data_IF_288333575219
#
_entry.id   IF_288333575219
#
_cell.length_a   1.000
_cell.length_b   1.000
_cell.length_c   1.000
_cell.angle_alpha   90.00
_cell.angle_beta   90.00
_cell.angle_gamma   90.00
#
_symmetry.space_group_name_H-M   'P 1'
#
loop_
_entity.id
_entity.type
_entity.pdbx_description
1 polymer ?
#
# COMPACT_ATOMS: atom_id res chain seq x y z
N UNK A 1 24.60 -13.85 20.33
CA UNK A 1 23.24 -13.60 20.87
C UNK A 1 22.62 -12.70 19.94
N UNK A 2 22.89 -11.30 19.92
CA UNK A 2 22.38 -10.29 20.01
C UNK A 2 21.50 -10.30 18.30
N UNK A 3 22.69 -10.96 17.24
CA UNK A 3 22.18 -10.55 15.87
C UNK A 3 20.50 -12.25 15.85
N UNK A 4 21.06 -13.65 16.19
CA UNK A 4 19.89 -14.46 16.34
C UNK A 4 18.82 -14.05 16.86
N UNK A 5 18.79 -13.35 18.21
CA UNK A 5 17.39 -12.57 18.90
C UNK A 5 17.24 -11.57 17.79
N UNK A 6 17.58 -10.61 17.40
CA UNK A 6 17.35 -10.06 16.60
C UNK A 6 16.15 -10.91 15.25
N UNK A 7 16.94 -11.98 14.96
CA UNK A 7 16.87 -12.54 13.93
C UNK A 7 15.57 -13.30 14.02
N UNK A 8 15.56 -14.19 15.25
CA UNK A 8 14.11 -14.36 15.51
C UNK A 8 12.55 -13.51 16.08
N UNK A 9 13.33 -12.37 16.67
CA UNK A 9 11.77 -11.30 16.32
C UNK A 9 11.59 -11.04 15.05
N UNK A 10 12.38 -10.50 14.37
CA UNK A 10 12.21 -10.15 12.78
C UNK A 10 11.31 -11.35 12.50
N UNK A 11 11.89 -12.44 12.45
CA UNK A 11 10.58 -14.17 12.07
C UNK A 11 9.48 -14.20 12.60
N UNK A 12 9.65 -13.72 14.26
CA UNK A 12 8.18 -13.38 14.54
C UNK A 12 7.54 -12.36 14.41
N UNK A 13 7.69 -11.21 13.89
CA UNK A 13 6.90 -10.18 14.06
C UNK A 13 6.94 -10.03 12.50
N UNK A 14 7.62 -10.50 11.38
CA UNK A 14 7.65 -9.79 10.49
C UNK A 14 6.66 -9.19 9.19
N UNK A 15 5.59 -9.75 9.53
CA UNK A 15 4.55 -8.96 9.16
C UNK A 15 4.12 -7.79 10.07
N UNK A 16 4.17 -7.43 11.17
CA UNK A 16 4.73 -6.33 11.72
C UNK A 16 5.20 -5.21 11.27
N UNK A 17 6.70 -5.96 11.43
CA UNK A 17 7.59 -4.67 10.84
C UNK A 17 7.10 -4.09 8.98
N UNK A 18 6.70 -5.34 8.34
CA UNK A 18 6.40 -4.67 7.00
C UNK A 18 5.33 -4.02 6.71
N UNK A 19 4.43 -3.94 7.40
CA UNK A 19 3.30 -3.46 8.08
C UNK A 19 3.70 -1.79 7.90
N UNK A 20 4.64 -1.73 9.27
CA UNK A 20 5.08 -0.36 9.76
C UNK A 20 6.10 0.32 8.52
N UNK A 21 6.71 -0.60 8.03
CA UNK A 21 7.72 -0.46 7.04
C UNK A 21 6.85 0.44 5.34
N UNK A 22 5.41 -0.41 5.46
CA UNK A 22 4.55 0.13 4.33
C UNK A 22 3.95 1.61 4.68
N UNK A 23 3.59 1.97 6.03
CA UNK A 23 3.20 2.92 6.53
C UNK A 23 4.41 4.15 6.70
N UNK A 24 5.22 3.50 7.16
CA UNK A 24 6.30 4.99 7.15
C UNK A 24 6.81 4.86 5.48
N UNK A 25 7.27 4.16 4.89
CA UNK A 25 7.19 4.65 3.29
C UNK A 25 6.04 5.28 3.10
N UNK A 26 5.18 4.93 3.08
CA UNK A 26 4.13 6.21 2.41
C UNK A 26 3.96 7.45 2.68
N UNK A 27 4.09 7.13 4.19
CA UNK A 27 3.93 8.79 5.46
C UNK A 27 4.85 9.53 4.67
N UNK A 28 6.47 8.70 4.75
CA UNK A 28 7.74 9.50 4.33
C UNK A 28 7.45 10.05 3.01
N UNK A 29 7.26 9.19 2.02
CA UNK A 29 6.86 10.01 0.45
C UNK A 29 5.97 10.74 0.54
N UNK A 30 4.71 10.84 0.46
CA UNK A 30 3.60 12.20 0.85
C UNK A 30 3.88 13.39 1.54
N UNK A 31 4.64 13.06 2.95
CA UNK A 31 4.99 14.39 3.80
C UNK A 31 6.04 14.76 3.33
N UNK A 32 7.35 14.49 2.82
CA UNK A 32 8.27 14.99 1.82
C UNK A 32 8.16 15.72 0.78
N UNK A 33 7.19 15.32 -0.35
CA UNK A 33 6.51 16.04 -1.55
C UNK A 33 5.41 16.90 -1.48
N UNK A 34 4.51 16.91 0.27
CA UNK A 34 4.00 18.10 0.89
C UNK A 34 5.04 19.11 1.40
N UNK A 35 5.75 18.97 1.68
CA UNK A 35 6.80 19.98 2.09
C UNK A 35 7.70 20.61 0.84
N UNK A 36 7.72 19.92 -0.16
CA UNK A 36 8.62 20.77 -1.26
C UNK A 36 7.75 20.86 -2.56
N UNK A 37 6.31 20.66 -2.12
CA UNK A 37 5.32 21.20 -3.27
C UNK A 37 4.81 22.61 -3.05
N UNK A 38 5.11 23.62 -3.88
CA UNK A 38 4.76 24.48 -4.08
C UNK A 38 3.52 24.98 -4.80
N UNK A 39 2.55 23.99 -5.40
CA UNK A 39 1.13 23.98 -6.02
C UNK A 39 0.30 23.91 -4.70
N UNK A 40 -0.38 24.39 -3.97
CA UNK A 40 -1.70 24.76 -3.69
C UNK A 40 -2.78 23.51 -4.07
N UNK A 41 -2.91 23.18 -5.19
CA UNK A 41 -4.00 22.55 -5.24
C UNK A 41 -4.11 21.29 -5.17
N UNK A 42 -2.59 19.95 -4.73
CA UNK A 42 -3.03 19.04 -4.15
C UNK A 42 -3.30 18.75 -2.81
N UNK A 43 -3.63 20.05 -2.27
CA UNK A 43 -4.50 20.44 -0.85
C UNK A 43 -6.63 20.03 -1.22
N UNK A 44 -6.55 20.87 -2.23
CA UNK A 44 -8.28 20.67 -2.69
C UNK A 44 -8.34 19.71 -3.35
N UNK A 45 -7.63 19.18 -4.18
CA UNK A 45 -7.83 18.43 -5.49
C UNK A 45 -7.78 16.62 -5.12
N UNK A 46 -6.46 16.30 -5.15
CA UNK A 46 -5.71 15.18 -5.03
C UNK A 46 -4.39 15.45 -4.58
N UNK A 47 -3.64 14.03 -3.65
CA UNK A 47 -2.65 14.03 -3.59
C UNK A 47 -1.59 13.40 -4.65
N UNK A 48 -2.42 12.70 -5.85
CA UNK A 48 -1.72 12.56 -6.74
C UNK A 48 -1.03 13.46 -7.67
N UNK A 49 -1.39 14.91 -7.47
CA UNK A 49 -0.74 16.10 -8.00
C UNK A 49 0.49 15.97 -7.56
N UNK A 50 1.02 15.60 -6.68
CA UNK A 50 2.25 15.71 -6.02
C UNK A 50 3.42 14.76 -6.87
N UNK A 51 2.64 13.90 -7.71
CA UNK A 51 3.58 12.99 -8.42
C UNK A 51 3.95 13.78 -9.66
N UNK A 52 2.98 14.90 -10.18
CA UNK A 52 2.65 15.58 -11.60
C UNK A 52 4.25 16.05 -11.83
N UNK A 53 4.93 15.61 -12.81
CA UNK A 53 6.68 16.08 -12.57
C UNK A 53 6.88 17.10 -13.67
N UNK A 54 5.73 18.11 -14.39
CA UNK A 54 5.26 18.99 -14.50
C UNK A 54 5.53 20.15 -14.59
N UNK A 55 4.39 19.68 -12.73
CA UNK A 55 4.31 20.77 -11.73
C UNK A 55 5.65 20.78 -10.82
N UNK A 56 6.19 19.94 -10.22
CA UNK A 56 7.43 20.07 -9.40
C UNK A 56 7.81 18.37 -9.25
N UNK A 57 9.25 18.51 -10.39
CA UNK A 57 9.60 17.27 -10.60
C UNK A 57 10.23 17.34 -9.31
N UNK A 58 10.74 17.55 -8.25
CA UNK A 58 11.60 17.12 -7.02
C UNK A 58 10.47 16.79 -6.00
N UNK A 59 9.23 17.41 -5.97
CA UNK A 59 8.27 16.63 -5.32
C UNK A 59 7.53 15.43 -6.13
N UNK A 60 7.57 15.34 -7.55
CA UNK A 60 7.05 14.00 -8.22
C UNK A 60 7.99 13.07 -7.78
N UNK A 61 9.26 13.08 -7.38
CA UNK A 61 10.69 12.02 -7.39
C UNK A 61 10.17 11.23 -5.98
N UNK A 62 10.18 12.08 -5.25
CA UNK A 62 9.67 11.77 -3.90
C UNK A 62 8.43 10.89 -3.89
N UNK A 63 7.19 11.69 -4.54
CA UNK A 63 5.71 11.12 -4.24
C UNK A 63 5.76 9.82 -4.67
N UNK A 64 6.65 9.32 -6.24
CA UNK A 64 6.00 7.97 -7.04
C UNK A 64 7.54 6.98 -6.43
N UNK A 65 8.45 7.84 -6.12
CA UNK A 65 9.33 6.15 -5.12
C UNK A 65 8.84 6.07 -3.86
N UNK A 66 7.69 6.58 -3.50
CA UNK A 66 7.23 6.14 -1.96
C UNK A 66 5.89 5.24 -2.78
N UNK A 67 5.31 5.69 -3.50
CA UNK A 67 4.56 4.57 -4.19
C UNK A 67 4.77 3.94 -4.42
N UNK A 68 5.72 3.85 -5.39
CA UNK A 68 6.65 2.10 -5.31
C UNK A 68 7.30 1.44 -5.09
N UNK A 69 8.10 2.45 -3.51
CA UNK A 69 8.52 1.43 -2.52
C UNK A 69 7.50 0.73 -1.83
N UNK A 70 6.21 1.68 -1.41
CA UNK A 70 5.08 0.98 -0.75
C UNK A 70 4.37 -0.11 -1.40
N UNK A 71 4.78 -0.13 -3.10
CA UNK A 71 4.11 -1.09 -3.77
C UNK A 71 4.79 -2.47 -3.48
N UNK A 72 5.92 -2.43 -3.68
CA UNK A 72 7.56 -3.50 -2.93
C UNK A 72 7.17 -4.24 -1.87
N UNK A 73 6.94 -3.73 -0.84
CA UNK A 73 6.38 -3.72 0.25
C UNK A 73 5.47 -4.52 0.37
N UNK A 74 4.17 -4.24 0.27
CA UNK A 74 3.11 -4.41 -0.05
C UNK A 74 3.04 -6.09 -0.40
N UNK A 75 3.77 -6.23 -1.68
CA UNK A 75 4.13 -7.27 -2.32
C UNK A 75 4.64 -8.54 -1.49
N UNK A 76 5.59 -7.99 -0.56
CA UNK A 76 6.41 -8.51 0.40
C UNK A 76 5.22 -9.12 1.69
N UNK A 77 4.25 -8.08 2.28
CA UNK A 77 3.04 -8.53 2.86
C UNK A 77 2.54 -9.71 2.56
N UNK A 78 1.81 -9.37 0.92
CA UNK A 78 0.88 -10.34 0.24
C UNK A 78 1.77 -11.82 0.23
N UNK A 79 2.86 -11.85 0.06
CA UNK A 79 3.51 -13.03 -0.07
C UNK A 79 3.80 -13.74 1.33
N UNK A 80 4.07 -12.81 2.41
CA UNK A 80 4.65 -13.46 3.57
C UNK A 80 3.16 -14.04 3.87
N UNK A 81 1.68 -13.61 4.36
CA UNK A 81 0.58 -14.15 4.45
C UNK A 81 0.28 -15.12 3.36
N UNK A 82 0.23 -15.23 2.42
CA UNK A 82 0.09 -16.03 1.17
C UNK A 82 0.57 -17.58 1.71
N UNK A 83 2.40 -17.41 2.03
CA UNK A 83 3.07 -18.87 2.96
C UNK A 83 2.52 -18.90 4.52
N UNK A 84 1.78 -17.82 4.89
CA UNK A 84 1.32 -18.47 6.17
C UNK A 84 -0.71 -19.20 5.64
N UNK A 85 -0.55 -18.64 4.70
CA UNK A 85 -2.03 -18.89 4.25
C UNK A 85 -2.05 -20.63 3.94
N UNK A 86 -1.26 -20.46 3.53
CA UNK A 86 -0.95 -22.10 2.84
C UNK A 86 -0.83 -23.49 4.14
N UNK A 87 -0.22 -23.03 4.65
CA UNK A 87 0.36 -23.56 5.59
C UNK A 87 -1.16 -23.77 6.64
N UNK A 88 -2.02 -23.45 7.02
CA UNK A 88 -3.48 -23.65 7.14
C UNK A 88 -4.18 -23.57 6.24
N UNK A 89 -5.26 -24.36 6.30
CA UNK A 89 -6.14 -25.33 5.13
C UNK A 89 -7.51 -24.38 5.55
N UNK A 90 -6.88 -22.97 4.70
CA UNK A 90 -8.01 -22.16 4.54
C UNK A 90 -8.62 -21.60 3.13
N UNK A 91 -9.94 -21.28 3.87
CA UNK A 91 -10.76 -20.71 2.99
C UNK A 91 -10.84 -19.85 1.41
N UNK A 92 -10.97 -20.18 0.31
CA UNK A 92 -11.01 -19.90 -1.36
C UNK A 92 -10.53 -18.03 -1.36
N UNK A 93 -11.36 -17.19 -0.28
CA UNK A 93 -11.60 -16.09 0.40
C UNK A 93 -10.35 -15.55 0.83
N UNK A 94 -9.43 -16.37 1.68
CA UNK A 94 -8.18 -16.13 2.00
C UNK A 94 -7.12 -16.05 0.72
N UNK A 95 -7.26 -16.97 -0.17
CA UNK A 95 -6.45 -17.37 -0.93
C UNK A 95 -6.85 -16.17 -2.53
N UNK A 96 -7.80 -15.20 -2.61
CA UNK A 96 -8.28 -14.48 -3.22
C UNK A 96 -7.80 -13.04 -3.36
N UNK A 97 -7.70 -12.82 -1.34
CA UNK A 97 -7.38 -11.77 -0.84
C UNK A 97 -6.06 -11.69 -0.51
N UNK A 98 -4.79 -12.84 -0.51
CA UNK A 98 -3.41 -12.70 -0.95
C UNK A 98 -2.78 -12.70 -1.94
N UNK A 99 -3.53 -13.53 -3.19
CA UNK A 99 -3.21 -12.88 -4.52
C UNK A 99 -3.34 -11.41 -5.06
N UNK A 100 -4.62 -11.02 -4.40
CA UNK A 100 -5.13 -9.87 -5.13
C UNK A 100 -3.80 -8.69 -4.38
N UNK A 101 -3.97 -8.54 -2.74
CA UNK A 101 -2.19 -7.86 -2.38
C UNK A 101 -0.84 -8.49 -3.05
N UNK A 102 -0.81 -9.55 -3.58
CA UNK A 102 0.46 -9.85 -4.11
C UNK A 102 0.67 -9.47 -5.58
N UNK A 103 0.06 -9.13 -6.40
CA UNK A 103 -0.11 -9.20 -7.48
C UNK A 103 -1.33 -7.95 -8.00
N UNK A 104 -2.60 -7.81 -7.90
CA UNK A 104 -2.60 -6.87 -8.18
C UNK A 104 -2.46 -5.11 -7.50
N UNK A 105 -3.10 -4.90 -6.78
CA UNK A 105 -1.87 -3.87 -5.96
C UNK A 105 -0.69 -3.55 -5.78
N UNK A 106 0.88 -4.52 -5.87
CA UNK A 106 1.35 -3.73 -6.21
C UNK A 106 1.39 -3.25 -7.64
N UNK A 107 0.91 -3.94 -8.82
CA UNK A 107 1.05 -3.28 -10.34
C UNK A 107 0.52 -2.59 -10.30
N UNK A 108 -1.10 -1.92 -9.66
CA UNK A 108 -1.64 -1.06 -9.63
C UNK A 108 -1.17 0.04 -8.84
N UNK A 109 -0.13 -0.27 -7.96
CA UNK A 109 1.12 0.74 -7.46
C UNK A 109 2.30 1.34 -8.01
N UNK A 110 2.69 0.12 -8.87
CA UNK A 110 3.65 0.75 -10.15
C UNK A 110 3.31 1.58 -11.13
N UNK A 111 1.63 1.24 -11.74
CA UNK A 111 1.40 2.13 -12.70
C UNK A 111 1.11 3.32 -12.46
N UNK A 112 0.91 3.30 -11.15
CA UNK A 112 0.59 5.20 -10.91
C UNK A 112 1.93 5.78 -10.52
N UNK A 113 2.60 4.95 -10.09
CA UNK A 113 4.19 5.08 -10.00
C UNK A 113 4.99 5.80 -11.27
N UNK A 114 5.22 4.96 -12.22
CA UNK A 114 5.80 5.82 -13.48
C UNK A 114 4.33 6.05 -14.63
N UNK A 115 3.35 5.93 -14.30
CA UNK A 115 2.59 6.98 -15.02
C UNK A 115 2.06 7.85 -14.57
N UNK A 116 2.67 9.07 -14.51
CA UNK A 116 1.99 10.17 -13.93
C UNK A 116 1.00 10.65 -14.58
N UNK A 117 -0.13 11.64 -13.76
CA UNK A 117 -1.37 12.64 -14.50
C UNK A 117 -1.04 13.25 -15.49
N UNK A 118 0.41 13.66 -15.26
CA UNK A 118 0.23 14.68 -16.32
C UNK A 118 0.74 13.92 -18.29
N UNK A 119 1.48 13.15 -18.18
CA UNK A 119 1.79 12.28 -19.57
C UNK A 119 0.73 11.57 -19.28
N UNK A 120 0.56 10.62 -18.79
CA UNK A 120 -0.73 9.04 -19.06
C UNK A 120 -1.80 8.82 -18.34
N UNK A 121 -2.73 10.36 -18.72
CA UNK A 121 -3.42 10.04 -17.91
C UNK A 121 -4.90 8.71 -17.65
N UNK A 122 -4.87 8.60 -19.15
CA UNK A 122 -5.76 7.75 -18.76
C UNK A 122 -4.87 5.84 -18.54
N UNK A 123 -3.70 6.10 -18.35
CA UNK A 123 -3.27 5.18 -18.66
C UNK A 123 -3.34 5.25 -16.20
N UNK A 124 -2.88 6.12 -15.85
CA UNK A 124 -2.62 6.80 -14.50
C UNK A 124 -4.28 6.27 -14.13
N UNK A 125 -5.70 6.97 -14.53
CA UNK A 125 -6.73 6.70 -14.27
C UNK A 125 -7.18 4.90 -13.99
N UNK A 126 -6.72 4.73 -14.94
CA UNK A 126 -7.06 2.86 -15.19
C UNK A 126 -6.21 2.48 -13.92
N UNK A 127 -4.86 2.93 -13.69
CA UNK A 127 -4.04 1.98 -12.23
C UNK A 127 -4.82 2.68 -11.06
N UNK A 128 -5.32 3.94 -10.65
CA UNK A 128 -5.26 4.82 -9.74
C UNK A 128 -7.16 4.20 -9.23
N UNK A 129 -7.92 4.15 -9.86
CA UNK A 129 -9.26 2.98 -10.26
C UNK A 129 -8.93 1.24 -9.50
N UNK A 130 -8.11 0.55 -10.33
CA UNK A 130 -7.07 -0.62 -10.06
C UNK A 130 -7.32 -0.68 -8.73
N UNK A 131 -6.77 -0.05 -7.82
CA UNK A 131 -5.79 0.30 -6.13
C UNK A 131 -7.08 0.78 -5.53
N UNK A 132 -8.23 1.32 -5.94
CA UNK A 132 -9.34 1.96 -5.33
C UNK A 132 -10.13 0.35 -5.33
N UNK A 133 -10.77 -0.34 -6.35
CA UNK A 133 -11.02 -1.27 -6.38
C UNK A 133 -10.70 -2.51 -5.46
N UNK A 134 -9.47 -2.66 -5.55
CA UNK A 134 -8.86 -3.57 -4.98
C UNK A 134 -8.95 -3.77 -3.24
N UNK A 135 -8.65 -2.17 -3.07
CA UNK A 135 -9.05 -1.36 -1.83
C UNK A 135 -10.38 -2.32 -1.02
N UNK A 136 -11.32 -1.26 -2.06
CA UNK A 136 -12.76 -1.85 -1.56
C UNK A 136 -12.92 -3.70 -1.41
N UNK A 137 -12.22 -4.52 -2.46
CA UNK A 137 -12.60 -5.89 -1.91
C UNK A 137 -11.95 -6.42 -1.03
N UNK A 138 -10.59 -5.75 -0.57
CA UNK A 138 -10.24 -6.27 0.20
C UNK A 138 -10.60 -5.91 1.77
N UNK A 139 -11.39 -4.23 1.43
CA UNK A 139 -11.88 -4.40 2.99
C UNK A 139 -13.50 -4.99 3.41
N UNK A 140 -13.73 -5.83 2.32
CA UNK A 140 -14.59 -7.05 2.37
C UNK A 140 -14.38 -8.33 2.53
N UNK A 141 -13.33 -8.31 1.82
CA UNK A 141 -12.95 -9.91 1.72
C UNK A 141 -12.06 -10.42 3.18
N UNK A 142 -11.19 -9.21 3.15
CA UNK A 142 -10.65 -9.49 4.32
C UNK A 142 -10.80 -9.90 5.81
N UNK A 143 -11.72 -9.03 6.19
CA UNK A 143 -12.68 -9.43 7.77
C UNK A 143 -12.94 -10.71 7.28
N UNK A 144 -13.85 -11.79 6.94
CA UNK A 144 -13.87 -12.99 6.39
C UNK A 144 -12.90 -14.07 6.73
N UNK A 145 -11.49 -13.76 5.84
CA UNK A 145 -10.74 -14.36 6.17
C UNK A 145 -9.92 -13.98 7.50
N UNK A 146 -10.31 -13.38 8.60
CA UNK A 146 -10.13 -12.83 9.33
C UNK A 146 -10.25 -13.44 10.89
N UNK A 147 -11.89 -14.27 10.70
CA UNK A 147 -12.21 -14.77 11.58
C UNK A 147 -11.45 -15.73 13.00
N UNK A 148 -10.55 -16.41 12.04
CA UNK A 148 -9.25 -17.66 12.60
C UNK A 148 -7.84 -16.91 13.29
N UNK A 149 -7.48 -15.67 12.91
CA UNK A 149 -6.49 -15.04 13.74
C UNK A 149 -6.54 -14.36 14.42
N UNK A 150 -5.07 -14.47 15.23
CA UNK A 150 -4.93 -14.08 16.50
C UNK A 150 -5.48 -12.43 16.78
N UNK A 151 -6.11 -12.06 18.02
CA UNK A 151 -6.68 -10.98 18.30
C UNK A 151 -5.66 -9.62 18.11
N UNK A 152 -4.55 -9.90 17.90
CA UNK A 152 -2.92 -8.86 17.47
C UNK A 152 -3.20 -8.39 16.56
N UNK A 153 -3.45 -9.46 15.17
CA UNK A 153 -3.34 -9.39 13.75
C UNK A 153 -4.27 -8.22 13.39
N UNK A 154 -5.63 -8.52 13.63
CA UNK A 154 -7.17 -7.90 13.88
C UNK A 154 -6.78 -6.25 13.69
N UNK A 155 -6.18 -5.89 14.66
CA UNK A 155 -5.87 -4.46 15.51
C UNK A 155 -4.96 -3.65 14.22
N UNK A 156 -3.68 -4.63 13.86
CA UNK A 156 -3.08 -4.06 12.66
C UNK A 156 -3.83 -3.98 11.59
N UNK A 157 -4.49 -4.94 10.44
CA UNK A 157 -5.59 -4.81 9.80
C UNK A 157 -6.73 -4.17 9.84
N UNK A 158 -7.27 -4.04 10.87
CA UNK A 158 -7.62 -2.40 11.51
C UNK A 158 -7.37 -0.99 11.06
N UNK A 159 -6.08 -1.13 11.38
CA UNK A 159 -5.22 0.19 11.21
C UNK A 159 -5.31 0.28 9.68
N UNK A 160 -4.84 -0.62 9.31
CA UNK A 160 -4.58 -0.71 7.45
C UNK A 160 -5.87 -0.51 6.88
N UNK A 161 -7.30 -1.02 7.19
CA UNK A 161 -8.01 -0.33 6.53
C UNK A 161 -8.30 0.80 6.99
N UNK A 162 -8.10 1.16 8.09
CA UNK A 162 -8.75 2.94 8.42
C UNK A 162 -7.37 3.83 7.40
N UNK A 163 -6.45 3.39 7.10
CA UNK A 163 -5.37 3.59 6.19
C UNK A 163 -5.59 3.81 4.65
N UNK A 164 -6.64 2.40 4.21
CA UNK A 164 -6.92 2.21 2.92
C UNK A 164 -7.91 3.31 2.64
N UNK A 165 -8.82 3.32 3.90
CA UNK A 165 -9.96 4.32 4.13
C UNK A 165 -9.57 5.63 3.40
N UNK A 166 -8.66 6.12 4.35
CA UNK A 166 -7.82 7.51 4.13
C UNK A 166 -7.45 7.76 2.73
N UNK A 167 -6.48 6.68 1.82
CA UNK A 167 -6.24 6.89 0.49
C UNK A 167 -7.24 6.70 -0.13
N UNK A 168 -8.18 6.36 -0.43
CA UNK A 168 -9.45 6.70 -0.80
C UNK A 168 -10.04 7.77 -1.10
N UNK A 169 -9.92 8.63 -0.41
CA UNK A 169 -10.44 9.57 -0.20
C UNK A 169 -9.72 11.25 -0.38
N UNK A 170 -8.35 11.09 -0.21
CA UNK A 170 -7.55 12.39 -0.65
C UNK A 170 -6.41 11.39 -1.56
N UNK A 171 -5.73 10.42 -2.08
CA UNK A 171 -5.06 10.29 -2.99
C UNK A 171 -5.36 9.79 -4.18
N UNK A 172 -6.42 9.97 -4.74
CA UNK A 172 -6.84 9.41 -5.97
C UNK A 172 -7.65 9.89 -7.40
N UNK A 173 -7.79 11.34 -7.20
CA UNK A 173 -8.88 12.01 -7.75
C UNK A 173 -8.18 13.02 -8.47
#
# INVERSE_FOLDING_TARGET
MKKELVLRFYKRNQLQVLCALYIMSLFCGVALSMLLSDDPRWTGWSLSRLGEASVNRISAIFFNSGVFMAGLILMAIGATVRHNCLQIDQHSAAKIVTTLMVILMPICMFGVAFCPNDTMHGAHFIFSRGIVFGMVILMVLFPLSLQHTNRRERVYLLVFQFLLRFWRRKVIF
#
